data_IF_779353995601
#
_entry.id   IF_779353995601
#
_cell.length_a   1.000
_cell.length_b   1.000
_cell.length_c   1.000
_cell.angle_alpha   90.00
_cell.angle_beta   90.00
_cell.angle_gamma   90.00
#
_symmetry.space_group_name_H-M   'P 1'
#
loop_
_entity.id
_entity.type
_entity.pdbx_description
1 polymer ?
#
# COMPACT_ATOMS: atom_id res chain seq x y z
N UNK A 1 -26.51 14.90 1.02
CA UNK A 1 -26.60 13.63 0.00
C UNK A 1 -26.72 12.49 0.99
N UNK A 2 -27.28 11.11 0.87
CA UNK A 2 -28.24 10.54 1.42
C UNK A 2 -27.02 9.29 2.44
N UNK A 3 -26.65 9.37 3.51
CA UNK A 3 -26.01 8.15 4.22
C UNK A 3 -25.76 6.73 3.69
N UNK A 4 -24.91 5.97 3.12
CA UNK A 4 -24.84 4.80 2.71
C UNK A 4 -25.81 3.64 3.35
N UNK A 5 -26.09 3.08 2.27
CA UNK A 5 -27.48 1.85 2.34
C UNK A 5 -26.24 0.85 3.05
N UNK A 6 -25.00 0.67 3.39
CA UNK A 6 -24.41 -0.14 4.40
C UNK A 6 -24.54 -0.13 5.74
N UNK A 7 -24.45 -0.80 6.67
CA UNK A 7 -24.30 -0.64 7.68
C UNK A 7 -22.77 -0.42 8.43
N UNK A 8 -22.57 0.98 8.43
CA UNK A 8 -21.28 1.42 8.52
C UNK A 8 -20.77 1.29 9.78
N UNK A 9 -21.34 0.46 11.08
CA UNK A 9 -21.07 0.88 11.94
C UNK A 9 -20.78 -1.13 12.33
N UNK A 10 -20.59 -1.50 11.19
CA UNK A 10 -19.69 -2.51 11.20
C UNK A 10 -18.78 -3.01 10.32
N UNK A 11 -17.58 -3.25 10.80
CA UNK A 11 -16.14 -3.84 9.70
C UNK A 11 -16.55 -4.15 8.31
N UNK A 12 -17.10 -4.78 8.13
CA UNK A 12 -17.96 -5.37 6.70
C UNK A 12 -18.40 -4.54 6.14
N UNK A 13 -19.52 -3.90 6.84
CA UNK A 13 -20.29 -2.64 6.14
C UNK A 13 -19.36 -1.43 5.89
N UNK A 14 -18.52 -1.04 6.91
CA UNK A 14 -17.66 0.36 6.42
C UNK A 14 -17.04 0.16 5.45
N UNK A 15 -16.18 -1.06 4.62
CA UNK A 15 -15.73 -1.80 4.02
C UNK A 15 -16.27 -1.37 2.15
N UNK A 16 -17.82 -1.86 2.66
CA UNK A 16 -18.72 -1.90 1.84
C UNK A 16 -19.06 -0.58 1.23
N UNK A 17 -19.19 0.45 1.84
CA UNK A 17 -19.45 1.84 1.99
C UNK A 17 -18.23 2.34 1.08
N UNK A 18 -17.42 2.26 1.43
CA UNK A 18 -15.86 2.77 1.34
C UNK A 18 -15.93 2.14 -0.52
N UNK A 19 -16.08 0.70 -0.88
CA UNK A 19 -15.86 0.38 -2.39
C UNK A 19 -16.84 0.97 -3.14
N UNK A 20 -18.06 1.03 -2.49
CA UNK A 20 -19.03 1.92 -3.21
C UNK A 20 -18.99 3.14 -3.62
N UNK A 21 -18.45 4.14 -2.86
CA UNK A 21 -18.36 5.51 -2.88
C UNK A 21 -17.30 5.38 -3.51
N UNK A 22 -15.84 5.13 -3.67
CA UNK A 22 -15.15 5.32 -5.18
C UNK A 22 -15.29 4.46 -5.80
N UNK A 23 -15.92 3.45 -6.07
CA UNK A 23 -16.61 2.90 -7.26
C UNK A 23 -16.99 4.21 -8.32
N UNK A 24 -18.06 4.74 -7.41
CA UNK A 24 -19.02 5.96 -8.10
C UNK A 24 -17.84 7.23 -8.44
N UNK A 25 -16.99 7.46 -7.77
CA UNK A 25 -15.84 8.38 -8.09
C UNK A 25 -14.91 7.98 -8.88
N UNK A 26 -15.32 7.02 -9.73
CA UNK A 26 -14.54 6.41 -11.42
C UNK A 26 -13.31 5.53 -10.74
N UNK A 27 -13.01 4.83 -9.13
CA UNK A 27 -11.98 3.81 -8.99
C UNK A 27 -12.78 2.69 -9.61
N UNK A 28 -11.54 1.78 -10.34
CA UNK A 28 -11.08 0.66 -10.50
C UNK A 28 -11.65 0.28 -9.12
N UNK A 29 -12.20 -1.33 -8.50
CA UNK A 29 -12.44 -1.68 -7.54
C UNK A 29 -11.68 -2.75 -7.53
N UNK A 30 -10.34 -3.23 -7.10
CA UNK A 30 -9.33 -4.22 -6.91
C UNK A 30 -9.89 -5.10 -5.89
N UNK A 31 -9.08 -6.24 -6.06
CA UNK A 31 -9.32 -7.05 -5.22
C UNK A 31 -7.53 -7.13 -4.02
N UNK A 32 -6.68 -7.27 -3.40
CA UNK A 32 -6.25 -7.40 -2.40
C UNK A 32 -4.64 -8.19 -3.22
N UNK A 33 -3.84 -7.72 -3.13
CA UNK A 33 -2.67 -8.40 -3.31
C UNK A 33 -2.74 -9.54 -3.00
N UNK A 34 -2.64 -10.91 -3.36
CA UNK A 34 -2.07 -12.45 -2.54
C UNK A 34 -0.45 -12.45 -2.19
N UNK A 35 0.22 -11.79 -1.46
CA UNK A 35 1.26 -11.62 -1.04
C UNK A 35 1.22 -10.77 0.18
N UNK A 36 2.57 -11.09 1.33
CA UNK A 36 2.68 -9.97 2.36
C UNK A 36 3.20 -9.05 1.83
N UNK A 37 2.61 -8.00 2.18
CA UNK A 37 3.10 -6.53 1.83
C UNK A 37 2.73 -5.64 3.19
N UNK A 38 3.51 -4.94 3.74
CA UNK A 38 3.14 -3.90 5.02
C UNK A 38 2.89 -2.91 4.43
N UNK A 39 2.18 -2.40 3.18
CA UNK A 39 1.11 -1.50 3.41
C UNK A 39 0.50 -1.67 1.97
N UNK A 40 -1.07 -0.58 1.29
CA UNK A 40 -1.34 -0.73 0.48
C UNK A 40 -0.52 -0.22 -0.48
N UNK A 41 0.65 0.51 -0.33
CA UNK A 41 1.39 1.57 -1.42
C UNK A 41 1.80 0.13 -1.83
N UNK A 42 2.32 -0.74 -1.89
CA UNK A 42 2.76 -2.12 -2.18
C UNK A 42 1.96 -3.14 -3.07
N UNK A 43 1.04 -2.81 -3.23
CA UNK A 43 0.33 -3.10 -4.30
C UNK A 43 0.55 -2.75 -5.47
N UNK A 44 0.49 -3.63 -6.99
CA UNK A 44 0.97 -3.20 -7.95
C UNK A 44 0.11 -2.32 -8.67
N UNK A 45 -1.65 -2.23 -8.22
CA UNK A 45 -2.46 -0.97 -8.38
C UNK A 45 -1.81 0.45 -8.07
N UNK A 46 -0.92 0.25 -6.94
CA UNK A 46 -0.12 1.86 -6.55
C UNK A 46 0.96 1.52 -6.99
N UNK A 47 1.68 0.86 -6.88
CA UNK A 47 3.53 0.91 -6.78
C UNK A 47 3.75 1.00 -8.05
N UNK A 48 3.40 0.00 -8.79
CA UNK A 48 3.74 -0.30 -10.77
C UNK A 48 2.97 0.86 -11.36
N UNK A 49 1.44 0.95 -11.24
CA UNK A 49 0.60 2.61 -11.81
C UNK A 49 0.82 4.30 -11.11
N UNK A 50 1.55 4.10 -10.43
CA UNK A 50 2.39 5.10 -10.29
C UNK A 50 3.68 5.89 -11.16
N UNK A 51 4.00 4.80 -11.75
CA UNK A 51 5.52 4.91 -12.93
C UNK A 51 4.58 5.12 -14.35
N UNK A 52 5.10 6.16 -14.74
CA UNK A 52 5.09 6.48 -16.46
C UNK A 52 4.37 7.23 -16.14
N UNK A 53 3.50 7.80 -17.62
CA UNK A 53 2.48 8.76 -17.68
C UNK A 53 0.77 8.11 -17.84
N UNK A 54 0.55 7.12 -17.78
CA UNK A 54 -0.53 6.49 -18.01
C UNK A 54 -1.26 7.03 -16.72
N UNK A 55 -3.08 7.00 -16.99
CA UNK A 55 -3.80 7.38 -16.32
C UNK A 55 -4.45 6.33 -15.19
N UNK A 56 -4.72 6.42 -13.68
CA UNK A 56 -5.04 5.20 -13.25
C UNK A 56 -6.13 5.40 -12.18
N UNK A 57 -7.22 5.21 -11.69
CA UNK A 57 -7.68 5.24 -11.14
C UNK A 57 -8.02 4.23 -10.03
N UNK A 58 -7.84 3.35 -8.77
CA UNK A 58 -8.36 2.18 -8.04
C UNK A 58 -8.49 2.83 -6.48
N UNK A 59 -8.99 1.85 -5.93
CA UNK A 59 -9.43 1.45 -4.55
C UNK A 59 -9.64 -0.17 -4.11
N UNK A 60 -8.93 -0.53 -3.01
CA UNK A 60 -8.82 -1.62 -2.59
C UNK A 60 -8.80 -1.66 -1.00
N UNK A 61 -9.49 -2.38 -0.61
CA UNK A 61 -8.46 -3.23 0.79
C UNK A 61 -7.45 -3.88 0.48
N UNK A 62 -6.34 -3.21 1.54
CA UNK A 62 -5.27 -4.54 1.27
C UNK A 62 -5.19 -5.17 3.43
N UNK A 63 -5.15 -6.42 3.59
CA UNK A 63 -4.63 -6.83 4.20
C UNK A 63 -2.94 -6.48 4.72
N UNK A 64 -2.91 -5.83 5.61
CA UNK A 64 -1.45 -5.18 5.56
C UNK A 64 -0.80 -6.16 6.85
N UNK A 65 0.80 -6.44 6.71
CA UNK A 65 1.81 -7.83 7.63
C UNK A 65 2.68 -6.68 7.88
N UNK A 66 2.59 -6.70 9.29
CA UNK A 66 3.83 -5.94 10.20
C UNK A 66 4.27 -6.43 11.39
N UNK A 67 5.30 -7.74 11.18
CA UNK A 67 5.89 -8.87 11.74
C UNK A 67 6.19 -8.06 13.01
N UNK A 68 7.60 -6.78 12.90
CA UNK A 68 7.59 -6.16 14.69
C UNK A 68 6.53 -6.02 15.28
N UNK A 69 5.64 -5.53 14.85
CA UNK A 69 3.92 -5.33 15.64
C UNK A 69 3.47 -5.82 16.26
N UNK A 70 3.75 -7.30 16.41
CA UNK A 70 2.97 -8.62 17.05
C UNK A 70 3.41 -7.96 18.30
N UNK A 71 2.19 -8.17 18.91
CA UNK A 71 1.99 -8.41 20.82
C UNK A 71 1.18 -9.52 21.35
N UNK A 72 0.78 -10.18 20.27
CA UNK A 72 0.47 -11.69 21.40
C UNK A 72 -1.50 -11.51 21.21
N UNK A 73 -1.76 -10.78 20.64
CA UNK A 73 -3.26 -9.97 21.05
C UNK A 73 -3.49 -9.22 22.40
N UNK A 74 -2.73 -9.09 22.60
CA UNK A 74 -2.85 -8.37 24.51
C UNK A 74 -2.85 -7.33 24.27
N UNK A 75 -2.29 -6.22 23.17
CA UNK A 75 -2.44 -5.10 22.75
C UNK A 75 -3.26 -4.32 22.04
N UNK A 76 -4.98 -4.01 22.46
CA UNK A 76 -5.86 -3.09 22.07
C UNK A 76 -6.08 -3.05 21.06
N UNK A 77 -4.49 -1.82 20.30
CA UNK A 77 -4.33 -1.08 19.34
C UNK A 77 -3.28 -1.44 18.33
N UNK A 78 -2.83 -2.74 18.90
CA UNK A 78 -1.40 -2.81 17.94
C UNK A 78 -1.68 -4.46 17.48
N UNK A 79 -1.66 -4.28 16.00
CA UNK A 79 -1.57 -6.44 15.18
C UNK A 79 -0.53 -6.07 14.33
N UNK A 80 -0.05 -7.20 14.25
CA UNK A 80 0.77 -7.29 13.20
C UNK A 80 0.01 -7.79 11.99
N UNK A 81 -1.39 -7.95 11.76
CA UNK A 81 -2.17 -7.79 10.49
C UNK A 81 -3.16 -6.76 10.74
N UNK A 82 -3.48 -5.72 10.18
CA UNK A 82 -4.39 -4.94 9.90
C UNK A 82 -4.94 -4.61 8.43
N UNK A 83 -5.96 -4.05 8.32
CA UNK A 83 -6.69 -3.82 7.18
C UNK A 83 -5.92 -1.92 6.67
N UNK A 84 -5.49 -1.73 5.39
CA UNK A 84 -6.28 -0.56 4.78
C UNK A 84 -7.09 -0.66 3.99
N UNK A 85 -7.68 0.72 3.49
CA UNK A 85 -8.55 0.78 2.69
C UNK A 85 -8.27 1.46 2.01
N UNK A 86 -7.36 1.61 0.64
CA UNK A 86 -5.88 2.42 -0.45
C UNK A 86 -7.02 2.84 -1.29
N UNK A 87 -7.14 3.93 -1.73
CA UNK A 87 -7.12 4.59 -2.86
C UNK A 87 -6.23 5.41 -3.89
N UNK A 88 -5.89 5.10 -5.07
CA UNK A 88 -5.24 6.10 -5.95
C UNK A 88 -5.60 6.80 -7.34
N UNK A 89 -5.25 7.44 -7.37
CA UNK A 89 -6.07 9.17 -8.49
C UNK A 89 -4.67 9.13 -9.09
N UNK A 90 -4.51 9.05 -10.01
CA UNK A 90 -3.53 9.60 -11.38
C UNK A 90 -4.05 9.76 -12.65
N UNK A 91 -4.18 11.06 -12.80
CA UNK A 91 -3.65 12.40 -12.46
C UNK A 91 -4.18 12.65 -10.98
N UNK A 92 -3.44 13.02 -10.00
CA UNK A 92 -3.94 13.59 -8.74
C UNK A 92 -5.04 14.88 -8.49
N UNK A 93 -6.82 14.23 -8.73
CA UNK A 93 -7.54 15.29 -8.80
C UNK A 93 -7.56 16.76 -7.68
N UNK A 94 -7.62 17.99 -8.11
CA UNK A 94 -7.37 19.05 -7.44
C UNK A 94 -8.18 19.42 -6.03
N UNK A 95 -9.35 18.24 -6.43
CA UNK A 95 -11.15 18.11 -5.63
C UNK A 95 -10.43 16.60 -4.24
N UNK A 96 -9.20 16.09 -4.23
CA UNK A 96 -9.31 14.56 -3.58
C UNK A 96 -9.15 14.83 -2.05
N UNK A 97 -9.41 16.16 -1.67
CA UNK A 97 -9.31 16.40 -0.31
C UNK A 97 -10.92 16.07 0.04
N UNK A 98 -11.37 17.25 -0.60
CA UNK A 98 -13.17 16.90 -0.63
C UNK A 98 -13.95 16.04 -0.80
N UNK A 99 -13.26 14.99 -1.98
CA UNK A 99 -13.67 13.83 -1.95
C UNK A 99 -13.65 12.96 -1.05
N UNK A 100 -12.27 13.13 -0.05
CA UNK A 100 -12.01 12.28 1.20
C UNK A 100 -13.04 12.57 2.38
N UNK A 101 -13.41 14.48 2.76
CA UNK A 101 -14.05 14.80 3.16
C UNK A 101 -15.57 13.98 3.11
N UNK A 102 -15.76 13.65 1.89
CA UNK A 102 -17.66 13.41 1.60
C UNK A 102 -17.12 11.84 2.09
N UNK A 103 -15.87 11.14 2.10
CA UNK A 103 -16.15 9.69 2.18
C UNK A 103 -16.34 9.80 3.58
N UNK A 104 -15.79 10.46 4.65
CA UNK A 104 -16.04 10.55 6.18
C UNK A 104 -17.58 11.04 6.44
N UNK A 105 -18.19 11.95 5.60
CA UNK A 105 -20.10 11.99 5.35
C UNK A 105 -21.01 10.95 5.15
N UNK A 106 -20.32 10.28 4.21
CA UNK A 106 -20.90 8.66 4.04
C UNK A 106 -21.09 7.86 5.14
N UNK A 107 -19.84 7.58 5.77
CA UNK A 107 -19.55 6.49 6.96
C UNK A 107 -20.10 6.96 7.79
N UNK A 108 -21.14 8.45 8.23
CA UNK A 108 -21.23 9.09 9.18
C UNK A 108 -20.90 9.77 9.79
N UNK A 109 -19.34 10.31 9.55
CA UNK A 109 -18.70 11.16 10.15
C UNK A 109 -19.40 12.47 9.82
N UNK A 110 -19.46 13.31 10.41
CA UNK A 110 -19.76 14.72 10.14
C UNK A 110 -18.91 15.73 10.43
N UNK A 111 -18.11 16.17 9.64
CA UNK A 111 -17.08 17.53 9.46
C UNK A 111 -17.20 18.32 9.92
N UNK A 112 -18.62 18.65 10.32
CA UNK A 112 -18.88 20.06 10.92
C UNK A 112 -19.54 19.69 12.44
N UNK A 113 -19.33 18.41 13.25
CA UNK A 113 -19.09 18.53 14.74
C UNK A 113 -17.65 17.53 15.02
N UNK A 114 -17.38 17.13 13.76
CA UNK A 114 -15.79 16.31 14.43
C UNK A 114 -14.64 17.28 14.02
N UNK A 115 -13.99 17.06 15.04
CA UNK A 115 -12.18 17.99 14.96
C UNK A 115 -11.94 17.03 13.56
N UNK A 116 -11.85 17.53 12.69
CA UNK A 116 -10.70 17.34 11.26
C UNK A 116 -9.77 18.14 11.20
N UNK A 117 -8.67 17.54 11.13
CA UNK A 117 -6.82 18.36 10.94
C UNK A 117 -6.45 17.17 9.74
N UNK A 118 -5.86 18.36 8.74
CA UNK A 118 -4.64 17.56 8.06
C UNK A 118 -3.31 18.43 8.32
N UNK A 119 -2.73 17.60 8.98
CA UNK A 119 -1.31 17.71 10.05
C UNK A 119 -0.65 17.28 8.80
N UNK A 120 0.91 18.16 8.28
CA UNK A 120 1.73 18.02 7.20
C UNK A 120 2.63 16.68 7.47
N UNK A 121 3.02 15.73 6.85
CA UNK A 121 3.56 14.65 6.99
C UNK A 121 4.25 14.07 5.58
N UNK A 122 5.45 14.63 5.31
CA UNK A 122 5.90 13.96 4.20
C UNK A 122 6.26 12.47 4.38
N UNK A 123 5.90 11.33 3.43
CA UNK A 123 5.83 10.45 3.92
C UNK A 123 6.91 9.46 3.07
N UNK A 124 7.53 8.38 3.52
CA UNK A 124 8.61 7.47 2.60
C UNK A 124 8.06 6.25 2.90
N UNK A 125 8.95 5.74 2.02
CA UNK A 125 9.12 3.87 1.76
C UNK A 125 10.66 3.93 1.47
N UNK A 126 11.85 4.07 2.37
CA UNK A 126 13.13 3.54 2.20
C UNK A 126 13.48 2.37 1.00
N UNK A 127 12.80 1.21 1.46
CA UNK A 127 12.61 0.19 0.15
C UNK A 127 11.87 0.00 -1.02
N UNK A 128 11.14 1.06 -0.75
CA UNK A 128 10.74 1.00 -2.16
C UNK A 128 11.52 2.17 -2.96
N UNK A 129 12.33 3.05 -2.33
CA UNK A 129 12.43 4.05 -2.80
C UNK A 129 11.43 4.82 -3.48
N UNK A 130 10.46 4.82 -2.56
CA UNK A 130 9.05 5.93 -2.70
C UNK A 130 9.15 7.00 -1.57
N UNK A 131 8.47 8.20 -2.30
CA UNK A 131 8.45 9.20 -1.15
C UNK A 131 7.23 10.22 -1.97
N UNK A 132 6.17 10.94 -0.83
CA UNK A 132 6.05 11.85 -1.32
C UNK A 132 5.42 13.24 -0.93
N UNK A 133 4.80 14.29 -0.66
CA UNK A 133 4.84 15.44 -0.08
C UNK A 133 2.81 14.94 0.98
N UNK A 134 2.67 15.32 1.89
CA UNK A 134 0.98 14.60 2.36
C UNK A 134 0.77 15.12 3.83
N UNK A 135 0.10 14.85 4.46
CA UNK A 135 -0.76 15.07 5.02
C UNK A 135 -1.02 13.80 5.91
N UNK A 136 -1.22 13.47 7.18
CA UNK A 136 -1.69 12.90 8.18
C UNK A 136 -3.05 13.51 8.60
N UNK A 137 -4.31 12.57 8.31
CA UNK A 137 -5.44 12.80 8.51
C UNK A 137 -6.08 12.60 9.95
N UNK A 138 -6.38 14.00 11.19
CA UNK A 138 -6.57 13.14 12.19
C UNK A 138 -7.73 13.43 12.37
N UNK A 139 -8.61 12.63 13.31
CA UNK A 139 -9.80 12.72 13.70
C UNK A 139 -10.19 12.74 14.97
N UNK A 140 -10.62 13.94 15.54
CA UNK A 140 -10.72 14.03 17.34
C UNK A 140 -9.38 13.57 18.10
N UNK A 141 -8.15 13.99 17.48
CA UNK A 141 -6.90 13.86 18.02
C UNK A 141 -6.39 12.51 17.86
N UNK A 142 -7.23 11.63 16.95
CA UNK A 142 -6.68 10.03 16.44
C UNK A 142 -6.08 10.13 14.79
N UNK A 143 -5.01 9.84 14.26
CA UNK A 143 -4.58 9.40 12.70
C UNK A 143 -5.45 8.30 12.67
N UNK A 144 -5.93 8.77 11.49
CA UNK A 144 -7.58 7.62 10.81
C UNK A 144 -6.77 7.58 9.06
N UNK A 145 -6.01 8.69 8.74
CA UNK A 145 -5.84 8.19 7.27
C UNK A 145 -4.44 8.86 6.91
N UNK A 146 -3.69 8.41 6.07
CA UNK A 146 -2.60 8.90 5.28
C UNK A 146 -2.77 9.49 4.09
N UNK A 147 -2.69 10.56 3.62
CA UNK A 147 -2.49 11.26 2.35
C UNK A 147 -0.85 11.49 1.85
N UNK A 148 -0.67 11.28 0.60
CA UNK A 148 1.00 11.49 -0.05
C UNK A 148 0.57 11.31 -1.72
N UNK A 149 1.14 12.63 -2.15
CA UNK A 149 1.13 13.17 -3.46
C UNK A 149 2.55 12.23 -3.94
N UNK A 150 2.93 11.23 -4.44
CA UNK A 150 3.85 10.51 -4.95
C UNK A 150 4.95 11.67 -5.96
N UNK A 151 6.05 11.73 -5.66
CA UNK A 151 7.19 12.90 -6.04
C UNK A 151 7.87 11.37 -7.17
N UNK A 152 8.16 10.43 -6.07
CA UNK A 152 8.97 9.24 -6.52
C UNK A 152 8.61 8.33 -6.30
N UNK A 153 8.57 7.12 -7.33
CA UNK A 153 8.38 6.01 -6.59
C UNK A 153 9.29 4.44 -7.79
N UNK A 154 10.07 3.64 -6.53
CA UNK A 154 10.86 2.99 -7.36
C UNK A 154 12.24 4.14 -8.04
N UNK A 155 12.67 5.00 -6.91
CA UNK A 155 13.91 6.01 -7.53
C UNK A 155 13.20 6.59 -9.23
N UNK A 156 12.13 6.70 -9.90
CA UNK A 156 11.49 7.23 -10.78
C UNK A 156 11.08 8.40 -10.40
N UNK A 157 10.54 9.54 -10.54
CA UNK A 157 10.21 10.57 -10.66
C UNK A 157 8.81 10.30 -11.57
N UNK A 158 7.43 10.54 -10.66
CA UNK A 158 5.96 10.58 -10.86
C UNK A 158 5.27 11.16 -11.67
N UNK A 159 5.10 11.62 -12.89
CA UNK A 159 4.39 12.00 -14.01
C UNK A 159 3.22 11.38 -14.50
N UNK A 160 2.22 11.66 -14.29
CA UNK A 160 1.89 12.88 -13.64
C UNK A 160 1.52 12.69 -12.00
N UNK A 161 1.10 13.56 -11.14
CA UNK A 161 1.67 13.02 -9.53
C UNK A 161 0.70 12.30 -9.21
N UNK A 162 0.69 11.41 -8.68
CA UNK A 162 -0.36 10.26 -8.58
C UNK A 162 -1.12 10.69 -6.77
N UNK A 163 -2.32 10.77 -6.44
CA UNK A 163 -2.98 11.12 -5.13
C UNK A 163 -2.84 9.74 -4.76
N UNK A 164 -2.68 9.59 -3.29
CA UNK A 164 -2.74 8.25 -2.52
C UNK A 164 -3.67 8.70 -1.19
N UNK A 165 -4.51 8.02 -1.01
CA UNK A 165 -5.31 8.17 0.56
C UNK A 165 -5.55 6.46 0.85
N UNK A 166 -4.89 6.79 2.15
CA UNK A 166 -4.46 5.31 2.94
C UNK A 166 -5.53 5.35 3.97
N UNK A 167 -6.52 4.41 4.28
CA UNK A 167 -7.97 4.87 5.51
C UNK A 167 -7.13 3.74 6.44
N UNK A 168 -6.65 3.88 7.75
CA UNK A 168 -6.88 3.32 9.14
C UNK A 168 -8.33 2.54 8.93
N UNK A 169 -8.55 1.49 8.74
CA UNK A 169 -9.83 0.93 8.70
C UNK A 169 -10.10 0.38 10.48
N UNK A 170 -9.53 -0.14 10.97
CA UNK A 170 -9.70 -0.42 12.21
C UNK A 170 -10.12 0.42 13.09
N UNK A 171 -9.07 1.72 13.01
CA UNK A 171 -9.27 3.08 13.69
C UNK A 171 -10.29 3.76 13.33
N UNK A 172 -11.09 3.76 11.94
CA UNK A 172 -12.01 4.65 11.78
C UNK A 172 -13.17 3.80 12.39
N UNK A 173 -13.24 2.35 12.28
CA UNK A 173 -14.14 1.48 12.97
C UNK A 173 -13.99 1.49 14.63
N UNK A 174 -13.28 1.76 14.87
CA UNK A 174 -13.19 1.69 16.73
C UNK A 174 -13.69 3.21 16.72
N UNK A 175 -13.86 3.46 16.00
CA UNK A 175 -14.51 5.61 16.31
C UNK A 175 -15.79 5.66 15.84
N UNK A 176 -16.29 4.99 14.99
CA UNK A 176 -17.45 4.54 14.62
C UNK A 176 -18.33 3.61 15.89
N UNK A 177 -18.04 2.82 16.07
CA UNK A 177 -18.58 1.76 16.78
C UNK A 177 -18.56 1.85 18.76
N UNK A 178 -17.22 3.47 19.06
CA UNK A 178 -17.52 3.82 20.15
C UNK A 178 -16.60 2.65 21.20
N UNK A 179 -15.55 1.94 20.81
CA UNK A 179 -14.91 0.89 21.21
C UNK A 179 -13.34 1.15 21.31
N UNK A 180 -12.82 0.85 22.63
CA UNK A 180 -11.32 1.18 23.11
C UNK A 180 -10.40 -0.07 22.51
N UNK A 181 -10.79 -1.50 21.63
CA UNK A 181 -10.51 -2.72 21.89
C UNK A 181 -10.44 -2.50 19.95
N UNK A 182 -9.87 -3.06 19.06
CA UNK A 182 -9.84 -3.47 17.77
C UNK A 182 -10.21 -5.19 18.34
N UNK A 183 -10.21 -5.68 18.96
CA UNK A 183 -10.81 -6.80 19.46
C UNK A 183 -12.54 -7.22 19.44
N UNK A 184 -12.14 -6.09 20.01
CA UNK A 184 -14.03 -5.95 20.28
C UNK A 184 -15.25 -5.05 19.13
N UNK A 185 -14.66 -5.27 17.89
CA UNK A 185 -14.86 -4.75 16.81
C UNK A 185 -15.72 -5.44 16.01
N UNK A 186 -17.08 -5.14 15.94
CA UNK A 186 -18.11 -5.88 15.18
C UNK A 186 -17.83 -5.73 13.47
N UNK A 187 -17.64 -7.29 13.64
CA UNK A 187 -17.13 -7.36 12.01
C UNK A 187 -18.46 -7.56 11.06
N UNK A 188 -19.54 -8.43 11.75
CA UNK A 188 -20.73 -8.36 11.00
C UNK A 188 -21.29 -9.00 11.88
N UNK A 189 -23.28 -9.05 11.94
CA UNK A 189 -24.32 -10.12 12.46
C UNK A 189 -24.22 -11.32 11.94
N UNK A 190 -24.51 -12.31 12.81
CA UNK A 190 -25.09 -13.30 12.53
C UNK A 190 -26.75 -13.72 12.11
N UNK A 191 -27.10 -14.97 11.23
CA UNK A 191 -28.90 -14.87 11.08
C UNK A 191 -29.70 -14.59 12.35
N UNK A 192 -28.77 -14.99 13.38
CA UNK A 192 -29.91 -14.67 14.53
C UNK A 192 -29.53 -13.28 15.54
N UNK A 193 -28.77 -12.44 14.46
CA UNK A 193 -28.47 -10.85 15.15
C UNK A 193 -27.25 -11.17 16.32
N UNK A 194 -26.44 -12.23 16.37
CA UNK A 194 -25.33 -12.39 17.42
C UNK A 194 -24.05 -11.70 16.35
N UNK A 195 -23.47 -10.51 17.21
CA UNK A 195 -22.53 -10.18 16.85
C UNK A 195 -21.61 -11.39 16.73
N UNK A 196 -20.77 -10.71 15.50
CA UNK A 196 -19.17 -11.69 15.03
C UNK A 196 -18.05 -10.35 15.56
N UNK A 197 -17.32 -10.73 16.32
CA UNK A 197 -16.36 -9.36 16.54
C UNK A 197 -15.15 -10.00 15.47
N UNK A 198 -14.00 -8.69 15.54
CA UNK A 198 -12.52 -8.75 14.90
C UNK A 198 -12.06 -9.90 15.94
N UNK A 199 -12.51 -10.03 17.42
CA UNK A 199 -11.42 -10.95 18.16
C UNK A 199 -11.63 -12.45 17.91
N UNK A 200 -13.12 -12.75 17.47
CA UNK A 200 -13.25 -14.01 17.21
C UNK A 200 -12.74 -14.04 15.94
N UNK A 201 -12.44 -13.35 14.58
CA UNK A 201 -11.72 -13.72 13.61
C UNK A 201 -10.40 -14.07 13.49
N UNK A 202 -9.84 -13.07 14.43
CA UNK A 202 -8.41 -12.83 14.17
C UNK A 202 -7.54 -12.93 15.66
N UNK A 203 -8.05 -12.84 16.66
CA UNK A 203 -7.57 -12.71 17.72
C UNK A 203 -6.53 -14.28 18.27
N UNK A 204 -6.43 -15.13 17.92
CA UNK A 204 -5.93 -16.49 17.64
C UNK A 204 -4.87 -16.53 16.62
N UNK A 205 -5.25 -15.65 15.17
CA UNK A 205 -3.90 -14.95 14.62
C UNK A 205 -3.06 -14.21 14.66
N UNK A 206 -3.47 -13.42 15.77
CA UNK A 206 -2.93 -12.47 15.88
C UNK A 206 -1.68 -12.74 17.23
N UNK A 207 -2.26 -14.05 18.01
CA UNK A 207 -1.20 -14.79 19.53
C UNK A 207 -0.25 -15.63 17.99
N UNK A 208 -0.92 -16.26 17.47
CA UNK A 208 0.18 -17.46 16.51
C UNK A 208 1.23 -16.59 15.90
N UNK A 209 0.14 -16.05 15.23
CA UNK A 209 1.73 -15.36 14.15
C UNK A 209 2.84 -14.77 14.81
N UNK A 210 2.15 -13.69 16.10
CA UNK A 210 3.28 -12.92 17.18
C UNK A 210 4.40 -14.65 17.53
N UNK A 211 3.85 -15.48 17.56
CA UNK A 211 4.79 -16.37 18.28
C UNK A 211 5.82 -16.72 17.21
N UNK A 212 5.17 -16.92 16.12
CA UNK A 212 5.95 -17.57 14.90
C UNK A 212 6.82 -16.25 14.55
N UNK A 213 6.80 -14.94 14.17
CA UNK A 213 7.36 -14.17 13.82
C UNK A 213 8.63 -13.56 14.76
N UNK A 214 8.32 -13.85 16.33
CA UNK A 214 9.28 -13.65 17.81
C UNK A 214 10.33 -14.92 17.90
N UNK A 215 9.63 -15.98 17.39
CA UNK A 215 9.83 -17.10 18.09
C UNK A 215 10.62 -18.09 17.95
N UNK A 216 10.07 -18.76 16.47
CA UNK A 216 9.70 -20.03 15.85
C UNK A 216 9.51 -19.99 14.35
N UNK A 217 9.97 -18.66 13.59
CA UNK A 217 10.54 -18.56 12.66
C UNK A 217 12.00 -19.19 12.16
N UNK A 218 12.20 -20.02 11.16
CA UNK A 218 13.20 -20.82 10.61
C UNK A 218 14.47 -18.93 10.38
N UNK A 219 15.26 -19.16 11.08
CA UNK A 219 16.32 -17.81 10.53
C UNK A 219 17.24 -18.29 9.08
N UNK A 220 17.89 -19.32 8.98
CA UNK A 220 18.55 -20.05 8.03
C UNK A 220 17.40 -19.87 6.87
N UNK A 221 16.61 -20.18 6.85
CA UNK A 221 15.39 -20.17 5.76
C UNK A 221 15.23 -18.82 5.03
N UNK A 222 14.83 -18.36 6.25
CA UNK A 222 14.55 -16.73 5.59
C UNK A 222 15.94 -16.12 5.02
N UNK A 223 17.09 -16.35 5.74
CA UNK A 223 18.45 -15.78 5.12
C UNK A 223 18.69 -16.63 3.90
N UNK A 224 18.27 -17.57 3.14
CA UNK A 224 18.41 -18.45 2.04
C UNK A 224 17.19 -17.93 0.60
N UNK A 225 15.71 -17.62 1.73
CA UNK A 225 14.54 -17.15 0.82
C UNK A 225 14.74 -15.70 0.50
N UNK A 226 15.51 -15.01 1.29
CA UNK A 226 16.01 -14.00 0.65
C UNK A 226 16.89 -13.60 -0.44
N UNK A 227 17.81 -14.43 -0.17
CA UNK A 227 18.98 -14.07 -1.06
C UNK A 227 18.06 -14.88 -2.77
N UNK A 228 17.62 -15.92 -2.23
CA UNK A 228 17.14 -16.67 -3.34
C UNK A 228 15.80 -15.69 -4.42
N UNK A 229 15.14 -14.97 -3.35
CA UNK A 229 14.03 -13.91 -4.26
C UNK A 229 14.84 -12.70 -5.10
N UNK A 230 16.23 -12.62 -4.24
CA UNK A 230 16.82 -11.14 -4.94
C UNK A 230 17.39 -11.63 -6.22
N UNK A 231 17.96 -13.36 -6.45
CA UNK A 231 18.30 -14.01 -7.48
C UNK A 231 17.35 -13.94 -8.56
N UNK A 232 16.01 -14.38 -7.84
CA UNK A 232 14.78 -14.82 -8.83
C UNK A 232 14.94 -13.16 -9.86
N UNK A 233 14.79 -12.30 -8.82
CA UNK A 233 13.97 -11.14 -9.81
C UNK A 233 15.14 -10.73 -10.56
N UNK A 234 16.27 -10.59 -10.41
CA UNK A 234 17.44 -10.38 -11.26
C UNK A 234 16.94 -10.78 -12.79
N UNK A 235 16.85 -12.03 -12.22
CA UNK A 235 17.19 -13.08 -13.45
C UNK A 235 15.30 -13.05 -14.49
N UNK A 236 14.47 -12.50 -13.50
CA UNK A 236 13.21 -12.30 -14.03
C UNK A 236 13.44 -10.78 -15.20
N UNK A 237 13.70 -10.19 -14.72
CA UNK A 237 14.38 -8.57 -15.35
C UNK A 237 14.80 -8.91 -16.38
N UNK A 238 15.87 -9.77 -16.31
CA UNK A 238 16.73 -10.03 -17.42
C UNK A 238 16.04 -10.99 -18.36
N UNK A 239 15.03 -11.57 -18.25
CA UNK A 239 13.97 -12.02 -19.20
C UNK A 239 12.88 -11.31 -19.74
N UNK A 240 12.59 -10.12 -18.96
CA UNK A 240 11.92 -8.96 -19.53
C UNK A 240 10.24 -9.09 -18.91
N UNK A 241 10.35 -10.23 -17.60
CA UNK A 241 9.05 -10.20 -16.89
C UNK A 241 9.09 -9.23 -15.56
N UNK A 242 8.70 -7.92 -15.93
CA UNK A 242 8.41 -7.05 -14.44
C UNK A 242 7.60 -7.47 -13.84
N UNK A 243 6.46 -8.15 -14.11
CA UNK A 243 5.16 -8.26 -13.19
C UNK A 243 6.12 -9.62 -12.04
N UNK A 244 6.02 -10.59 -12.77
CA UNK A 244 6.85 -11.41 -11.57
C UNK A 244 7.87 -11.44 -11.03
N UNK A 245 8.93 -10.29 -11.39
CA UNK A 245 10.10 -9.60 -10.60
C UNK A 245 9.24 -8.77 -9.42
N UNK A 246 8.80 -8.08 -9.77
CA UNK A 246 7.91 -7.59 -8.52
C UNK A 246 7.45 -8.67 -7.44
N UNK A 247 6.94 -9.76 -7.75
CA UNK A 247 6.35 -10.48 -6.31
C UNK A 247 7.54 -10.76 -5.94
N UNK A 248 8.74 -11.17 -6.51
CA UNK A 248 9.85 -11.69 -6.26
C UNK A 248 10.74 -10.16 -4.69
N UNK A 249 10.11 -9.06 -5.29
CA UNK A 249 11.02 -7.77 -4.31
C UNK A 249 9.91 -7.55 -3.26
N UNK A 250 8.32 -8.15 -3.52
CA UNK A 250 7.34 -8.12 -2.16
C UNK A 250 7.73 -9.52 -1.24
N UNK A 251 8.44 -10.30 -1.65
CA UNK A 251 8.64 -11.43 -1.08
C UNK A 251 9.85 -11.33 -0.23
N UNK A 252 10.97 -10.41 -1.22
CA UNK A 252 12.12 -10.35 -0.18
C UNK A 252 11.82 -9.30 0.79
N UNK A 253 11.02 -8.21 0.66
CA UNK A 253 10.85 -7.60 1.42
C UNK A 253 9.85 -8.11 2.65
N UNK A 254 9.03 -9.05 2.80
CA UNK A 254 8.32 -9.85 3.77
C UNK A 254 9.32 -10.54 4.64
N UNK A 255 10.55 -10.89 3.37
CA UNK A 255 11.48 -11.63 4.50
C UNK A 255 12.37 -10.94 5.17
N UNK A 256 12.65 -9.83 4.74
CA UNK A 256 13.78 -8.88 5.60
C UNK A 256 12.98 -8.52 6.88
N UNK A 257 11.48 -8.33 7.06
CA UNK A 257 10.69 -7.99 7.86
C UNK A 257 10.47 -8.96 8.81
N UNK A 258 10.78 -10.30 8.48
CA UNK A 258 10.56 -11.67 9.70
C UNK A 258 11.60 -11.07 10.01
N UNK A 259 13.29 -11.35 9.42
CA UNK A 259 14.09 -11.14 9.77
C UNK A 259 14.55 -10.82 11.00
N UNK A 260 13.98 -8.98 10.78
CA UNK A 260 14.21 -8.09 11.44
C UNK A 260 13.62 -8.42 12.80
N UNK A 261 12.05 -9.14 12.35
CA UNK A 261 10.96 -9.43 14.19
C UNK A 261 11.95 -10.46 14.57
N UNK A 262 12.42 -11.35 14.24
CA UNK A 262 12.95 -12.33 14.53
C UNK A 262 14.78 -11.58 15.42
N UNK A 263 14.86 -10.67 15.17
CA UNK A 263 16.23 -10.16 16.16
C UNK A 263 17.86 -10.56 15.15
N UNK A 264 17.01 -11.50 14.03
CA UNK A 264 18.05 -12.16 13.16
C UNK A 264 19.43 -11.23 12.92
N UNK A 265 18.94 -9.82 12.32
CA UNK A 265 20.28 -9.00 11.67
C UNK A 265 19.99 -7.60 12.87
N UNK A 266 21.68 -7.32 12.77
CA UNK A 266 21.87 -6.15 13.84
C UNK A 266 21.32 -4.56 13.21
N UNK A 267 21.17 -3.77 13.80
CA UNK A 267 21.12 -2.20 13.16
C UNK A 267 21.70 -1.89 12.17
N UNK A 268 23.17 -1.91 12.09
CA UNK A 268 23.77 -1.54 10.88
C UNK A 268 23.62 -2.97 9.57
N UNK A 269 23.24 -4.14 10.03
CA UNK A 269 22.83 -4.98 8.72
C UNK A 269 21.16 -4.61 7.73
N UNK A 270 20.14 -4.25 8.89
CA UNK A 270 19.38 -3.80 8.48
C UNK A 270 19.57 -2.58 7.06
N UNK A 271 20.19 -1.70 7.37
CA UNK A 271 20.34 -0.58 6.25
C UNK A 271 20.83 -1.50 4.85
N UNK A 272 21.89 -2.13 5.12
CA UNK A 272 22.23 -3.38 4.10
C UNK A 272 21.01 -4.06 3.31
N UNK A 273 20.20 -4.23 4.08
CA UNK A 273 19.08 -4.97 3.48
C UNK A 273 17.81 -4.21 2.74
N UNK A 274 17.64 -3.13 3.37
CA UNK A 274 16.89 -2.26 3.43
C UNK A 274 17.34 -1.30 1.31
N UNK A 275 18.56 -1.15 1.38
CA UNK A 275 19.59 -0.85 -0.15
C UNK A 275 19.05 -2.41 -0.91
N UNK A 276 19.25 -3.49 -0.55
CA UNK A 276 18.93 -4.32 -1.35
C UNK A 276 17.61 -4.25 -1.87
N UNK A 277 16.81 -4.04 -1.41
CA UNK A 277 14.98 -4.34 -1.77
C UNK A 277 14.97 -3.01 -2.43
N UNK A 278 15.41 -2.06 -2.20
CA UNK A 278 15.36 -0.63 -2.39
C UNK A 278 15.72 -0.52 -4.06
N UNK A 279 17.39 -1.29 -4.36
CA UNK A 279 17.55 -1.90 -5.60
C UNK A 279 16.54 -2.77 -6.35
N UNK A 280 16.12 -3.70 -5.85
CA UNK A 280 15.91 -4.41 -6.76
C UNK A 280 13.84 -4.29 -7.10
N UNK A 281 13.35 -3.05 -6.27
CA UNK A 281 12.12 -2.41 -6.72
C UNK A 281 12.17 -1.14 -7.64
N UNK A 282 13.78 -0.45 -7.36
CA UNK A 282 14.38 0.50 -8.63
C UNK A 282 14.51 -0.79 -9.74
N UNK A 283 15.16 -1.51 -10.09
CA UNK A 283 15.19 -2.54 -11.42
C UNK A 283 14.12 -2.91 -11.60
N UNK A 284 12.88 -3.25 -11.17
CA UNK A 284 11.50 -3.34 -11.20
C UNK A 284 10.83 -2.35 -11.92
N UNK A 285 10.86 -1.44 -11.23
CA UNK A 285 10.19 0.14 -11.83
C UNK A 285 11.01 0.19 -13.14
N UNK A 286 11.59 0.43 -13.04
CA UNK A 286 12.88 0.87 -14.83
C UNK A 286 12.52 -0.21 -16.16
N UNK A 287 12.13 -1.79 -15.49
CA UNK A 287 12.06 -2.89 -16.40
C UNK A 287 10.37 -2.06 -16.82
N UNK A 288 9.38 -2.25 -15.54
CA UNK A 288 7.82 -1.76 -16.01
C UNK A 288 8.12 -0.44 -16.66
N UNK A 289 8.52 0.55 -16.16
CA UNK A 289 8.51 1.44 -17.27
C UNK A 289 8.66 1.20 -18.73
N UNK A 290 10.18 0.84 -19.01
CA UNK A 290 9.71 0.32 -20.65
C UNK A 290 9.35 -0.41 -20.95
N UNK A 291 8.57 -1.84 -20.46
CA UNK A 291 7.48 -2.87 -20.75
C UNK A 291 6.45 -1.74 -21.47
N UNK A 292 6.02 -0.67 -20.47
CA UNK A 292 4.97 -0.01 -20.93
C UNK A 292 4.99 1.49 -21.89
N UNK A 293 6.51 1.91 -21.96
CA UNK A 293 7.39 3.00 -23.32
C UNK A 293 6.75 1.92 -24.59
N UNK A 294 7.45 1.06 -24.36
CA UNK A 294 7.62 -0.63 -25.68
C UNK A 294 5.98 -0.59 -26.23
N UNK A 295 5.11 -0.52 -25.39
CA UNK A 295 3.77 -0.71 -25.90
C UNK A 295 2.77 0.61 -26.10
N UNK A 296 4.07 1.55 -26.16
CA UNK A 296 2.91 2.97 -26.30
C UNK A 296 2.47 3.59 -25.34
N UNK A 297 2.54 3.07 -23.81
CA UNK A 297 1.81 4.00 -23.19
C UNK A 297 0.13 3.89 -22.87
N UNK A 298 -0.50 2.84 -23.37
CA UNK A 298 -1.72 3.10 -23.77
C UNK A 298 -3.01 3.43 -23.16
N UNK A 299 -2.37 3.75 -21.80
CA UNK A 299 -3.87 4.20 -21.08
C UNK A 299 -3.18 5.97 -20.57
N UNK A 300 -2.24 6.00 -21.49
CA UNK A 300 -2.12 7.59 -21.46
C UNK A 300 -2.78 9.02 -22.05
N UNK A 301 -3.11 10.25 -21.87
CA UNK A 301 -3.47 10.75 -22.49
C UNK A 301 -2.45 11.12 -23.48
N UNK A 302 -2.93 11.93 -24.49
CA UNK A 302 -2.14 12.41 -26.23
C UNK A 302 -0.69 13.04 -25.60
N UNK A 303 -1.28 13.95 -24.90
CA UNK A 303 -0.18 14.71 -24.79
C UNK A 303 0.88 14.45 -23.46
N UNK A 304 0.73 14.05 -22.61
CA UNK A 304 1.56 13.34 -21.70
C UNK A 304 2.59 12.24 -22.10
N UNK A 305 1.53 11.28 -23.23
CA UNK A 305 2.13 10.00 -23.90
C UNK A 305 3.42 10.77 -25.07
N UNK A 306 2.98 11.62 -25.96
CA UNK A 306 3.59 12.58 -26.96
C UNK A 306 5.65 12.91 -26.17
N UNK A 307 5.14 13.37 -24.87
CA UNK A 307 6.00 14.23 -23.91
C UNK A 307 6.96 13.03 -23.50
N UNK A 308 6.45 11.78 -23.30
CA UNK A 308 7.29 10.91 -22.30
C UNK A 308 7.94 9.79 -23.32
N UNK A 309 6.97 9.53 -24.36
CA UNK A 309 7.85 8.87 -25.83
C UNK A 309 8.80 9.52 -26.02
N UNK A 310 9.17 10.77 -26.10
CA UNK A 310 10.06 11.48 -26.79
C UNK A 310 11.11 11.56 -25.96
N UNK A 311 11.63 11.63 -25.00
CA UNK A 311 12.11 11.60 -23.77
C UNK A 311 12.96 9.67 -23.56
N UNK A 312 11.96 8.74 -23.61
CA UNK A 312 12.39 7.47 -23.89
C UNK A 312 13.37 7.16 -24.85
N UNK A 313 12.73 7.76 -26.04
CA UNK A 313 13.07 7.17 -27.47
C UNK A 313 14.79 7.92 -27.46
N UNK A 314 15.00 9.20 -27.22
CA UNK A 314 16.41 9.57 -26.63
C UNK A 314 17.06 9.13 -25.65
N UNK A 315 16.70 8.95 -24.55
CA UNK A 315 17.62 8.14 -24.01
C UNK A 315 18.14 6.73 -23.86
N UNK A 316 17.14 5.92 -24.82
CA UNK A 316 17.51 5.00 -25.84
C UNK A 316 18.73 4.77 -26.80
N UNK A 317 18.59 6.32 -27.65
CA UNK A 317 19.20 6.18 -28.68
C UNK A 317 20.42 6.59 -28.04
N UNK A 318 20.81 7.57 -26.89
CA UNK A 318 22.21 7.90 -26.16
C UNK A 318 22.80 7.09 -25.53
N UNK A 319 21.52 5.81 -24.99
CA UNK A 319 22.50 4.29 -24.22
C UNK A 319 23.15 3.44 -25.37
N UNK A 320 22.50 3.24 -26.34
CA UNK A 320 22.66 2.56 -27.60
C UNK A 320 24.33 3.40 -28.32
N UNK A 321 24.11 4.43 -28.45
CA UNK A 321 25.52 5.14 -28.77
C UNK A 321 26.75 5.42 -27.67
N UNK A 322 26.24 4.46 -26.44
CA UNK A 322 27.57 4.74 -25.66
C UNK A 322 27.73 3.10 -25.59
N UNK A 323 26.83 2.00 -26.07
CA UNK A 323 27.11 0.68 -26.30
C UNK A 323 28.69 0.69 -27.59
N UNK A 324 28.09 0.93 -28.07
CA UNK A 324 28.48 0.78 -29.70
C UNK A 324 30.27 1.77 -29.55
N UNK A 325 30.51 2.69 -28.45
CA UNK A 325 31.31 3.48 -29.00
C UNK A 325 32.38 2.75 -27.28
N UNK A 326 31.97 1.29 -26.65
CA UNK A 326 32.77 0.77 -26.23
C UNK A 326 33.24 -0.70 -26.51
#
# INVERSE_FOLDING_TARGET
MSQSRHNVKTFQGLIAALQEYWSEQGCVINQPVDLEVGAGTFHTSTFLRAIGPETWNAAYVQPCRRPTDGRYGENPNRLQHYYQFQVVMKPSPLDIQEKYLESLRIMGIDTAIHDVRFVEDNWESPTLGAWGLGWEVWLNGMEVTQFTYFQQVGGLECFPVTGEITYGLERIAMYLQEVDSIFDLVWTYGPDGTPVTYGDVFHQNEVEQSAYNFEHADVDFLFSAFNQHEKDCARLIDAGLALPAYEQVLKASHTFNMLDARGAISVTERQGYILRVRTLARSVAEAYFNSRAEKGFPLANEANRAEVLAKYEEAKAKKAAKQESK
#
